data_IF_111479624903
#
_entry.id   IF_111479624903
#
_cell.length_a   1.000
_cell.length_b   1.000
_cell.length_c   1.000
_cell.angle_alpha   90.00
_cell.angle_beta   90.00
_cell.angle_gamma   90.00
#
_symmetry.space_group_name_H-M   'P 1'
#
loop_
_entity.id
_entity.type
_entity.pdbx_description
1 polymer ?
#
# COMPACT_ATOMS: atom_id res chain seq x y z
N UNK A 1 41.08 35.86 6.20
CA UNK A 1 39.80 35.68 6.16
C UNK A 1 39.61 34.27 5.32
N UNK A 2 40.04 33.53 6.17
CA UNK A 2 40.36 31.42 5.76
C UNK A 2 39.36 31.49 4.96
N UNK A 3 38.83 30.74 3.21
CA UNK A 3 37.51 30.32 3.20
C UNK A 3 38.07 28.59 3.42
N UNK A 4 37.63 27.87 4.41
CA UNK A 4 37.31 26.40 4.47
C UNK A 4 36.54 25.93 3.60
N UNK A 5 37.18 25.38 2.60
CA UNK A 5 36.62 24.80 1.40
C UNK A 5 36.26 23.36 1.89
N UNK A 6 34.63 23.38 2.07
CA UNK A 6 34.68 21.64 2.54
C UNK A 6 34.23 20.83 2.02
N UNK A 7 34.55 19.69 2.05
CA UNK A 7 35.08 18.19 1.93
C UNK A 7 33.60 17.73 1.37
N UNK A 8 32.85 17.66 -0.01
CA UNK A 8 31.97 16.32 -0.01
C UNK A 8 32.24 15.17 0.00
N UNK A 9 32.28 14.45 1.36
CA UNK A 9 32.39 13.13 1.48
C UNK A 9 31.00 12.45 0.72
N UNK A 10 31.55 11.09 -0.50
CA UNK A 10 30.42 10.54 -0.96
C UNK A 10 30.32 9.31 -0.52
N UNK A 11 29.17 9.72 0.63
CA UNK A 11 28.58 8.69 1.53
C UNK A 11 28.18 7.49 0.01
N UNK A 12 28.57 6.41 0.39
CA UNK A 12 28.07 5.12 -0.53
C UNK A 12 26.48 4.65 -0.12
N UNK A 13 25.95 4.71 -0.79
CA UNK A 13 24.47 4.80 -0.22
C UNK A 13 23.29 3.25 -1.23
N UNK A 14 24.37 2.64 -1.70
CA UNK A 14 24.31 0.81 -1.93
C UNK A 14 23.27 0.31 0.17
N UNK A 15 22.39 -0.54 -0.51
CA UNK A 15 21.96 -1.52 0.86
C UNK A 15 22.97 -1.77 1.39
N UNK A 16 22.98 -1.38 2.74
CA UNK A 16 24.10 -2.07 3.97
C UNK A 16 23.49 -3.67 4.26
N UNK A 17 23.27 -4.69 3.52
CA UNK A 17 22.63 -5.94 3.73
C UNK A 17 23.58 -6.85 3.88
N UNK A 18 25.25 -6.47 3.08
CA UNK A 18 25.95 -7.18 3.72
C UNK A 18 27.07 -7.11 5.26
N UNK A 19 25.95 -5.94 5.64
CA UNK A 19 27.16 -5.44 7.21
C UNK A 19 26.45 -6.79 8.37
N UNK A 20 24.99 -7.60 7.99
CA UNK A 20 24.88 -8.61 9.09
C UNK A 20 24.16 -9.64 8.36
N UNK A 21 25.29 -10.14 6.84
CA UNK A 21 25.09 -11.59 6.93
C UNK A 21 23.90 -11.80 6.27
N UNK A 22 23.41 -11.29 5.98
CA UNK A 22 22.37 -11.75 5.15
C UNK A 22 20.72 -10.47 4.67
N UNK A 23 20.63 -11.06 2.90
CA UNK A 23 20.05 -10.24 2.44
C UNK A 23 18.76 -10.75 3.31
N UNK A 24 17.87 -9.69 3.67
CA UNK A 24 16.13 -10.32 4.60
C UNK A 24 15.75 -10.65 3.25
N UNK A 25 15.11 -11.65 3.07
CA UNK A 25 14.39 -12.64 1.92
C UNK A 25 12.97 -11.48 2.32
N UNK A 26 12.76 -10.55 1.54
CA UNK A 26 11.61 -9.59 1.33
C UNK A 26 11.09 -10.55 -0.41
N UNK A 27 10.36 -11.47 -0.03
CA UNK A 27 9.45 -11.86 -0.69
C UNK A 27 8.85 -11.09 -1.77
N UNK A 28 9.29 -11.14 -3.23
CA UNK A 28 8.98 -9.91 -3.99
C UNK A 28 7.08 -9.45 -4.05
N UNK A 29 7.01 -8.56 -3.54
CA UNK A 29 5.84 -7.75 -3.90
C UNK A 29 5.09 -8.23 -4.78
N UNK A 30 3.94 -9.05 -4.63
CA UNK A 30 3.38 -9.44 -5.91
C UNK A 30 2.60 -7.95 -6.87
N UNK A 31 3.85 -8.00 -7.85
CA UNK A 31 3.77 -6.42 -8.32
C UNK A 31 2.79 -7.10 -9.90
N UNK A 32 1.52 -6.85 -9.82
CA UNK A 32 0.37 -6.87 -11.02
C UNK A 32 0.61 -5.68 -11.74
N UNK A 33 1.42 -6.43 -13.40
CA UNK A 33 1.21 -5.85 -14.81
C UNK A 33 -0.26 -5.21 -14.89
N UNK A 34 -0.44 -3.57 -14.89
CA UNK A 34 -1.57 -3.38 -15.38
C UNK A 34 -1.87 -3.36 -17.44
N UNK A 35 -2.64 -3.37 -17.56
CA UNK A 35 -2.59 -3.15 -18.94
C UNK A 35 -1.99 -2.01 -19.56
N UNK A 36 -1.75 -0.77 -19.09
CA UNK A 36 -1.23 0.13 -19.06
C UNK A 36 0.45 0.12 -19.23
N UNK A 37 0.73 -1.32 -18.65
CA UNK A 37 2.57 -1.79 -18.97
C UNK A 37 2.79 -0.86 -17.09
N UNK A 38 2.17 -0.45 -16.08
CA UNK A 38 2.68 -0.31 -15.14
C UNK A 38 2.63 -1.02 -13.84
N UNK A 39 3.22 -1.08 -13.12
CA UNK A 39 3.53 -2.23 -11.97
C UNK A 39 2.67 -1.53 -10.89
N UNK A 40 1.71 -2.06 -10.66
CA UNK A 40 0.69 -1.30 -9.16
C UNK A 40 1.28 -2.55 -7.62
N UNK A 41 1.18 -1.69 -6.89
CA UNK A 41 1.54 -2.25 -5.14
C UNK A 41 0.25 -2.89 -5.00
N UNK A 42 0.09 -4.04 -5.36
CA UNK A 42 -1.24 -5.00 -4.90
C UNK A 42 -0.75 -6.39 -3.96
N UNK A 43 -0.33 -6.04 -3.08
CA UNK A 43 0.05 -7.59 -2.42
C UNK A 43 -1.71 -8.90 -2.04
N UNK A 44 -1.36 -9.78 -2.28
CA UNK A 44 -1.91 -10.99 -2.10
C UNK A 44 -2.37 -11.02 -0.34
N UNK A 45 -3.25 -10.63 -0.28
CA UNK A 45 -3.95 -10.29 1.06
C UNK A 45 -4.21 -12.44 1.91
N UNK A 46 -3.67 -13.02 0.88
CA UNK A 46 -3.26 -14.87 1.14
C UNK A 46 -2.06 -14.71 2.00
N UNK A 47 -0.89 -13.73 1.78
CA UNK A 47 0.74 -13.55 2.26
C UNK A 47 0.59 -13.26 3.60
N UNK A 48 -0.36 -12.65 4.31
CA UNK A 48 -0.51 -12.15 5.33
C UNK A 48 -0.78 -13.32 6.60
N UNK A 49 0.60 -13.28 7.67
CA UNK A 49 0.35 -14.18 8.54
C UNK A 49 0.28 -13.66 10.18
N UNK A 50 -0.91 -13.54 10.72
CA UNK A 50 -0.77 -13.29 12.25
C UNK A 50 0.24 -14.60 13.01
N UNK A 51 1.06 -14.78 13.48
CA UNK A 51 1.76 -15.47 14.67
C UNK A 51 1.99 -16.87 13.37
N UNK A 52 1.51 -17.78 13.72
CA UNK A 52 1.53 -19.41 12.70
C UNK A 52 0.23 -19.48 11.74
N UNK A 53 -0.83 -18.60 12.11
CA UNK A 53 -1.99 -18.73 11.15
C UNK A 53 -2.34 -17.70 10.10
N UNK A 54 -2.74 -17.90 9.53
CA UNK A 54 -3.25 -17.59 7.89
C UNK A 54 -3.97 -16.19 8.65
N UNK A 55 -3.98 -15.04 8.38
CA UNK A 55 -4.85 -13.96 8.46
C UNK A 55 -6.43 -14.43 7.96
N UNK A 56 -7.05 -14.66 6.85
CA UNK A 56 -7.68 -15.52 6.61
C UNK A 56 -8.36 -16.32 7.41
N UNK A 57 -7.42 -17.62 7.78
CA UNK A 57 -8.32 -18.57 8.65
C UNK A 57 -8.95 -17.95 10.04
N UNK A 58 -7.74 -17.22 11.40
CA UNK A 58 -8.47 -16.37 11.55
C UNK A 58 -9.44 -15.27 11.57
N UNK A 59 -9.43 -14.52 10.46
CA UNK A 59 -10.86 -13.44 10.35
C UNK A 59 -12.18 -14.59 10.12
N UNK A 60 -12.19 -16.05 9.13
CA UNK A 60 -13.08 -17.00 9.62
C UNK A 60 -13.66 -17.35 10.75
N UNK A 61 -12.42 -17.92 11.73
CA UNK A 61 -12.75 -18.11 12.81
C UNK A 61 -13.49 -16.82 13.71
N UNK A 62 -13.18 -15.90 13.48
CA UNK A 62 -13.75 -14.73 14.29
C UNK A 62 -15.24 -14.62 13.31
N UNK A 63 -15.38 -15.02 12.38
CA UNK A 63 -16.77 -15.19 12.06
C UNK A 63 -16.83 -13.65 11.06
N UNK A 64 -15.87 -12.87 10.85
CA UNK A 64 -15.60 -11.68 9.99
C UNK A 64 -15.52 -12.01 8.73
N UNK A 65 -16.77 -11.74 8.09
CA UNK A 65 -17.09 -12.10 6.66
C UNK A 65 -17.05 -10.59 5.38
N UNK A 66 -17.03 -9.59 5.91
CA UNK A 66 -16.97 -8.23 5.31
C UNK A 66 -15.76 -8.08 4.27
N UNK A 67 -14.74 -8.07 5.16
CA UNK A 67 -13.14 -7.74 4.18
C UNK A 67 -13.02 -8.94 2.90
N UNK A 68 -13.88 -10.21 3.08
CA UNK A 68 -13.94 -11.16 2.12
C UNK A 68 -14.71 -10.47 0.94
N UNK A 69 -16.10 -10.21 1.07
CA UNK A 69 -17.26 -10.03 0.13
C UNK A 69 -16.65 -8.43 -0.39
N UNK A 70 -16.28 -7.50 0.19
CA UNK A 70 -15.87 -6.53 -0.43
C UNK A 70 -14.34 -6.89 -1.24
N UNK A 71 -13.67 -7.49 -0.99
CA UNK A 71 -12.14 -7.69 -1.50
C UNK A 71 -12.55 -8.11 -3.10
N UNK A 72 -13.91 -9.14 -2.74
CA UNK A 72 -14.19 -9.74 -3.88
C UNK A 72 -15.16 -9.30 -5.17
N UNK A 73 -16.03 -8.33 -4.72
CA UNK A 73 -16.51 -7.15 -5.01
C UNK A 73 -15.69 -6.16 -6.07
N UNK A 74 -14.65 -5.51 -5.25
CA UNK A 74 -13.95 -4.83 -5.72
C UNK A 74 -13.05 -5.77 -6.96
N UNK A 75 -12.98 -6.77 -6.79
CA UNK A 75 -12.46 -7.51 -7.90
C UNK A 75 -13.08 -7.86 -8.99
N UNK A 76 -14.54 -7.78 -9.11
CA UNK A 76 -15.12 -7.85 -10.24
C UNK A 76 -15.52 -6.51 -10.96
N UNK A 77 -14.86 -5.59 -10.40
CA UNK A 77 -15.00 -4.30 -11.49
C UNK A 77 -13.99 -3.90 -12.03
N UNK A 78 -14.08 -3.50 -12.76
CA UNK A 78 -12.97 -2.54 -13.91
C UNK A 78 -11.96 -1.65 -13.82
N UNK A 79 -10.94 -1.44 -13.55
CA UNK A 79 -10.21 -0.49 -12.78
C UNK A 79 -9.44 -0.02 -14.02
N UNK A 80 -9.36 -0.39 -15.45
CA UNK A 80 -8.74 -0.10 -16.27
C UNK A 80 -8.78 1.52 -16.49
N UNK A 81 -9.54 2.44 -16.80
CA UNK A 81 -10.36 3.38 -16.48
C UNK A 81 -9.40 4.53 -15.51
N UNK A 82 -9.64 4.01 -14.33
CA UNK A 82 -8.88 4.73 -13.25
C UNK A 82 -7.30 4.54 -13.54
N UNK A 83 -6.46 3.10 -13.45
CA UNK A 83 -5.31 3.10 -13.57
C UNK A 83 -4.71 3.96 -14.60
N UNK A 84 -4.98 4.38 -15.93
CA UNK A 84 -5.01 4.94 -16.92
C UNK A 84 -4.91 6.40 -16.30
N UNK A 85 -5.48 7.11 -15.50
CA UNK A 85 -5.53 8.53 -14.98
C UNK A 85 -4.00 8.64 -13.91
N UNK A 86 -3.18 7.93 -13.38
CA UNK A 86 -1.94 7.99 -13.12
C UNK A 86 -1.32 8.40 -13.65
N UNK A 87 -0.52 9.40 -13.24
CA UNK A 87 0.51 10.47 -13.59
C UNK A 87 1.72 9.01 -14.00
N UNK A 88 2.67 8.85 -15.18
CA UNK A 88 3.44 8.06 -15.88
C UNK A 88 5.03 8.09 -15.26
N UNK A 89 5.28 9.49 -14.18
CA UNK A 89 6.41 9.33 -13.45
C UNK A 89 6.42 8.90 -12.47
N UNK A 90 7.30 8.40 -11.39
CA UNK A 90 7.24 8.47 -9.79
C UNK A 90 7.86 7.10 -9.21
N UNK A 91 7.06 6.83 -7.70
CA UNK A 91 7.02 5.90 -6.90
C UNK A 91 5.88 5.00 -7.62
N UNK A 92 6.13 3.56 -7.50
CA UNK A 92 5.27 2.83 -7.86
C UNK A 92 4.06 3.20 -7.16
N UNK A 93 2.42 3.55 -8.08
CA UNK A 93 1.41 3.66 -7.03
C UNK A 93 0.69 2.70 -6.98
N UNK A 94 -0.17 2.91 -5.54
CA UNK A 94 -0.45 2.00 -4.98
C UNK A 94 -2.22 1.36 -5.73
N UNK A 95 -2.44 0.12 -6.12
CA UNK A 95 -3.46 -0.42 -6.55
C UNK A 95 -4.42 0.43 -6.28
N UNK A 96 -5.68 0.88 -7.32
CA UNK A 96 -6.82 1.82 -6.73
C UNK A 96 -7.90 0.80 -6.40
N UNK A 97 -7.69 -0.60 -6.53
CA UNK A 97 -8.67 -1.62 -5.88
C UNK A 97 -8.53 -1.25 -4.04
N UNK A 98 -7.09 -1.91 -3.72
CA UNK A 98 -7.07 -1.15 -2.36
C UNK A 98 -7.23 0.09 -1.69
N UNK A 99 -7.30 0.99 -2.26
CA UNK A 99 -7.41 2.54 -1.73
C UNK A 99 -8.67 2.43 -2.04
N UNK A 100 -9.59 2.02 -2.97
CA UNK A 100 -10.99 2.38 -2.22
C UNK A 100 -11.67 0.84 -1.79
N UNK A 101 -11.13 -0.21 -1.41
CA UNK A 101 -11.12 -1.04 -0.26
C UNK A 101 -11.20 -0.76 0.90
N UNK A 102 -9.77 0.19 1.44
CA UNK A 102 -9.59 1.66 2.40
C UNK A 102 -10.96 2.13 2.96
N UNK A 103 -11.30 2.74 1.67
CA UNK A 103 -12.23 4.01 2.01
C UNK A 103 -13.53 3.19 2.25
N UNK A 104 -14.39 2.44 1.13
CA UNK A 104 -15.30 1.34 1.46
C UNK A 104 -15.33 0.68 2.94
N UNK A 105 -14.27 0.45 3.08
CA UNK A 105 -14.50 -0.52 4.61
C UNK A 105 -14.46 0.27 5.31
N UNK A 106 -13.47 1.35 5.43
CA UNK A 106 -13.89 2.37 7.06
C UNK A 106 -14.80 3.07 6.74
N UNK A 107 -15.77 3.56 5.60
CA UNK A 107 -16.80 3.89 6.05
C UNK A 107 -17.81 2.83 6.66
N UNK A 108 -17.77 1.57 5.97
CA UNK A 108 -18.94 0.65 6.66
C UNK A 108 -18.68 0.79 8.19
N UNK A 109 -17.18 1.18 9.06
CA UNK A 109 -16.94 0.92 10.21
C UNK A 109 -17.08 2.37 10.88
N UNK A 110 -17.79 3.32 10.36
CA UNK A 110 -17.94 4.59 10.66
C UNK A 110 -16.75 5.42 10.50
N UNK A 111 -15.75 5.22 10.07
CA UNK A 111 -14.11 6.04 10.16
C UNK A 111 -14.41 6.29 8.80
N UNK A 112 -14.53 7.84 9.00
CA UNK A 112 -14.53 8.70 7.46
C UNK A 112 -13.26 9.68 7.45
N UNK A 113 -12.75 9.77 8.55
CA UNK A 113 -11.28 10.65 8.93
C UNK A 113 -10.10 10.28 8.08
N UNK A 114 -9.50 10.94 7.46
CA UNK A 114 -8.51 10.31 7.09
C UNK A 114 -6.99 10.02 8.11
N UNK A 115 -7.12 10.16 8.87
CA UNK A 115 -6.22 10.30 10.25
C UNK A 115 -6.69 8.76 10.56
N UNK A 116 -8.08 8.88 10.79
CA UNK A 116 -8.97 7.67 11.31
C UNK A 116 -8.27 6.50 10.55
N UNK A 117 -8.99 6.43 8.59
CA UNK A 117 -8.60 5.27 7.94
C UNK A 117 -7.26 4.83 8.12
N UNK A 118 -5.77 5.47 8.22
CA UNK A 118 -4.58 5.87 8.89
C UNK A 118 -4.74 4.57 9.69
N UNK A 119 -5.25 5.05 11.09
CA UNK A 119 -4.87 4.35 12.13
C UNK A 119 -5.61 2.74 11.56
N UNK A 120 -6.64 3.12 11.31
CA UNK A 120 -7.27 1.99 10.63
C UNK A 120 -6.95 1.01 10.14
N UNK A 121 -6.27 1.14 9.43
CA UNK A 121 -5.68 0.07 8.23
C UNK A 121 -4.30 -0.19 9.00
N UNK A 122 -3.59 0.05 9.93
CA UNK A 122 -2.53 -0.84 10.99
C UNK A 122 -3.24 -1.67 11.73
N UNK A 123 -3.94 -1.09 12.54
CA UNK A 123 -5.13 -1.89 13.54
C UNK A 123 -5.95 -3.06 13.59
N UNK A 124 -6.70 -2.73 12.20
CA UNK A 124 -7.66 -3.54 11.59
C UNK A 124 -7.16 -4.85 10.88
N UNK A 125 -7.70 -6.25 11.32
CA UNK A 125 -7.09 -7.00 10.60
C UNK A 125 -7.88 -7.09 9.41
N UNK A 126 -9.85 -6.69 9.58
CA UNK A 126 -9.81 -6.45 8.22
C UNK A 126 -9.28 -5.96 7.49
N UNK A 127 -9.18 -4.48 7.48
CA UNK A 127 -8.41 -3.67 6.86
C UNK A 127 -7.08 -4.91 5.83
N UNK A 128 -6.79 -4.60 6.74
CA UNK A 128 -5.01 -5.66 6.40
C UNK A 128 -5.24 -6.59 5.42
N UNK A 129 -6.73 -7.42 5.34
CA UNK A 129 -7.06 -8.32 4.43
C UNK A 129 -7.39 -7.43 3.27
N UNK A 130 -8.74 -6.48 3.36
CA UNK A 130 -9.01 -5.84 2.14
C UNK A 130 -7.78 -4.58 1.48
N UNK A 131 -6.79 -4.58 2.23
CA UNK A 131 -5.99 -3.68 0.99
C UNK A 131 -4.44 -4.71 1.21
N UNK A 132 -4.71 -5.89 1.48
CA UNK A 132 -3.31 -6.67 0.73
C UNK A 132 -2.04 -6.45 1.94
N UNK A 133 -2.60 -5.68 2.96
CA UNK A 133 -1.47 -5.06 3.95
C UNK A 133 -0.75 -4.01 3.92
N UNK A 134 -0.91 -3.36 2.93
CA UNK A 134 -0.75 -2.03 2.31
C UNK A 134 -1.27 -1.40 3.71
N UNK A 135 -0.46 -0.38 4.39
CA UNK A 135 -0.58 0.52 5.03
C UNK A 135 -0.25 1.64 4.87
N UNK A 136 -1.09 3.21 4.03
CA UNK A 136 -0.26 4.26 3.75
C UNK A 136 0.43 4.88 4.72
N UNK A 137 1.50 5.70 4.55
CA UNK A 137 2.21 6.06 5.13
C UNK A 137 1.57 7.47 5.84
N UNK A 138 2.14 7.76 6.86
CA UNK A 138 2.26 9.09 7.95
C UNK A 138 2.70 10.48 7.10
N UNK A 139 3.47 10.15 6.38
CA UNK A 139 3.93 11.36 5.14
C UNK A 139 3.03 11.33 4.71
N UNK A 140 1.62 12.01 4.53
CA UNK A 140 1.00 13.42 3.59
C UNK A 140 1.32 13.48 2.22
N UNK A 141 1.59 12.48 1.50
CA UNK A 141 2.48 13.00 0.31
C UNK A 141 1.65 11.74 -0.81
N UNK A 142 0.98 10.83 -0.10
CA UNK A 142 0.25 10.00 -0.68
C UNK A 142 -1.30 9.63 -1.41
N UNK A 143 -2.00 10.15 -0.15
CA UNK A 143 -3.52 10.53 -0.27
C UNK A 143 -3.52 12.03 -0.77
N UNK A 144 -2.77 13.28 -0.85
CA UNK A 144 -2.56 14.20 -1.17
C UNK A 144 -2.20 14.37 -2.65
N UNK A 145 -1.23 12.95 -3.07
CA UNK A 145 -1.32 13.55 -4.68
C UNK A 145 -2.64 12.37 -5.56
N UNK A 146 -3.72 12.02 -4.65
CA UNK A 146 -4.54 11.46 -5.12
C UNK A 146 -6.04 12.71 -5.28
N UNK A 147 -5.60 13.67 -4.39
CA UNK A 147 -6.56 15.14 -4.40
C UNK A 147 -5.59 15.92 -5.84
N UNK A 148 -4.46 15.99 -5.68
CA UNK A 148 -3.55 17.34 -6.59
C UNK A 148 -2.89 16.55 -7.58
N UNK A 149 -3.14 15.39 -7.83
CA UNK A 149 -3.24 14.68 -9.27
C UNK A 149 -4.27 15.24 -10.23
N UNK A 150 -5.37 15.50 -9.46
CA UNK A 150 -6.92 15.88 -10.15
C UNK A 150 -7.09 17.23 -10.04
N UNK A 151 -6.31 18.37 -11.02
CA UNK A 151 -7.17 19.26 -11.17
C UNK A 151 -6.06 20.29 -12.11
N UNK A 152 -4.89 19.64 -12.65
CA UNK A 152 -3.91 19.98 -13.88
C UNK A 152 -4.92 21.28 -15.03
N UNK A 153 -5.87 22.01 -14.67
CA UNK A 153 -6.61 22.80 -15.83
C UNK A 153 -5.63 23.62 -15.93
#
# INVERSE_FOLDING_TARGET
>A
MDKQKRVAIKVNRDNQFDLFGGQPSVKPVNKKNSTTGRVFIDPAPHDIYLGVARLEDHLKQAGIKAPFVIRQLLQSQDWSTIEARYATSGRAPYAPICMVGLILYGILQGVSSLRGLEKFARVDLGCMWVTGGICPDPLYTTIYSIKNDRLGA
#
